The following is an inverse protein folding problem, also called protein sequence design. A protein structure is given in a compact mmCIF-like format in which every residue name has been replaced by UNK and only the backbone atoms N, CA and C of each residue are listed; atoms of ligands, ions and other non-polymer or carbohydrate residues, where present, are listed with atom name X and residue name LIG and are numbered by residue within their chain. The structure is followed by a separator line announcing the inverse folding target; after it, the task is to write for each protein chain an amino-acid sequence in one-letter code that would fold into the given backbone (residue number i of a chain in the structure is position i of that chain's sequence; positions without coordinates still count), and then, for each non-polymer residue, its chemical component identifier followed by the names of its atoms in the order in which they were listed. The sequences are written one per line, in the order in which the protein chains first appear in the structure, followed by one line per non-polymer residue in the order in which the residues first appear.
data_IF_581950015724
#
_entry.id   IF_581950015724
#
_cell.length_a   1.000
_cell.length_b   1.000
_cell.length_c   1.000
_cell.angle_alpha   90.00
_cell.angle_beta   90.00
_cell.angle_gamma   90.00
#
_symmetry.space_group_name_H-M   'P 1'
#
loop_
_entity.id
_entity.type
_entity.pdbx_description
1 polymer ?
#
# COMPACT_ATOMS: atom_id res chain seq x y z
N UNK A 1 -8.87 2.84 -8.99
CA UNK A 1 -7.93 2.61 -7.81
C UNK A 1 -7.96 1.11 -7.45
N UNK A 2 -6.22 1.10 -7.34
CA UNK A 2 -5.98 -0.41 -6.70
C UNK A 2 -5.82 -0.69 -5.52
N UNK A 3 -6.35 -1.36 -4.86
CA UNK A 3 -5.95 -1.79 -3.45
C UNK A 3 -4.99 -2.63 -3.34
N UNK A 4 -4.04 -3.13 -2.72
CA UNK A 4 -2.42 -3.62 -3.24
C UNK A 4 -2.08 -4.24 -1.61
N UNK A 5 -2.72 -5.53 -1.23
CA UNK A 5 -2.28 -5.65 0.11
C UNK A 5 -1.14 -7.08 -0.48
N UNK A 6 0.15 -6.67 0.25
CA UNK A 6 1.30 -7.02 -0.83
C UNK A 6 1.49 -8.37 -0.33
N UNK A 7 1.49 -8.66 1.11
CA UNK A 7 2.27 -9.65 1.87
C UNK A 7 1.68 -9.86 3.41
N UNK A 8 0.11 -9.57 3.55
CA UNK A 8 -1.00 -9.75 4.57
C UNK A 8 -2.38 -9.68 3.88
N UNK A 9 -3.06 -10.10 4.71
CA UNK A 9 -4.89 -9.88 4.28
C UNK A 9 -5.10 -8.36 4.26
N UNK A 10 -6.11 -8.24 3.19
CA UNK A 10 -6.43 -7.00 3.08
C UNK A 10 -7.33 -5.85 3.55
N UNK A 11 -7.03 -6.41 4.88
CA UNK A 11 -8.13 -5.95 6.23
C UNK A 11 -8.02 -4.78 6.10
N UNK A 12 -6.74 -3.52 6.24
CA UNK A 12 -6.90 -2.74 6.78
C UNK A 12 -7.34 -1.31 5.47
N UNK A 13 -6.92 -2.10 4.00
CA UNK A 13 -7.49 -1.31 3.08
C UNK A 13 -9.16 -1.16 2.65
N UNK A 14 -9.37 -2.28 3.57
CA UNK A 14 -11.26 -2.57 2.83
C UNK A 14 -11.89 -0.47 3.82
N UNK A 15 -11.60 0.11 4.20
CA UNK A 15 -11.73 1.32 4.80
C UNK A 15 -11.80 2.00 3.43
N UNK A 16 -11.10 1.83 2.47
CA UNK A 16 -10.81 2.41 1.33
C UNK A 16 -12.13 2.25 0.31
N UNK A 17 -12.67 1.07 0.58
CA UNK A 17 -13.59 0.43 -0.61
C UNK A 17 -14.71 1.15 -0.86
N UNK A 18 -15.48 1.52 0.36
CA UNK A 18 -16.70 2.09 -0.16
C UNK A 18 -17.14 3.68 -0.08
N UNK A 19 -15.64 4.88 0.16
CA UNK A 19 -15.48 5.80 0.22
C UNK A 19 -15.20 5.84 -1.97
N UNK A 20 -14.39 5.36 -2.14
CA UNK A 20 -13.79 4.96 -3.64
C UNK A 20 -15.24 4.60 -4.50
N UNK A 21 -16.35 3.61 -4.44
CA UNK A 21 -16.93 3.18 -4.81
C UNK A 21 -17.82 4.11 -5.19
N UNK A 22 -18.45 5.07 -3.73
CA UNK A 22 -19.30 5.91 -3.55
C UNK A 22 -18.61 7.54 -4.39
N UNK A 23 -18.15 7.22 -4.35
CA UNK A 23 -16.71 8.77 -5.61
C UNK A 23 -17.13 8.04 -7.48
N UNK A 24 -17.75 6.85 -7.29
CA UNK A 24 -17.61 6.22 -8.89
C UNK A 24 -16.25 6.11 -9.25
N UNK A 25 -15.59 5.58 -8.62
CA UNK A 25 -14.20 4.53 -8.97
C UNK A 25 -14.24 3.24 -9.11
N UNK A 26 -13.92 2.60 -10.08
CA UNK A 26 -13.62 1.20 -10.15
C UNK A 26 -12.36 0.75 -9.05
N UNK A 27 -13.16 -0.40 -8.13
CA UNK A 27 -11.90 -0.70 -7.15
C UNK A 27 -11.51 -1.86 -7.55
N UNK A 28 -10.38 -2.11 -7.63
CA UNK A 28 -9.80 -3.73 -7.98
C UNK A 28 -8.77 -3.92 -6.29
N UNK A 29 -8.94 -4.72 -5.77
CA UNK A 29 -8.37 -5.54 -4.35
C UNK A 29 -7.55 -6.57 -5.58
N UNK A 30 -5.94 -6.54 -5.10
CA UNK A 30 -4.49 -7.16 -5.52
C UNK A 30 -4.60 -7.90 -4.04
N UNK A 31 -4.51 -9.10 -4.20
CA UNK A 31 -4.19 -9.74 -2.89
C UNK A 31 -4.03 -11.04 -3.50
N UNK A 32 -2.86 -11.87 -2.52
CA UNK A 32 -2.98 -13.66 -2.69
C UNK A 32 -3.70 -14.01 -1.78
N UNK A 33 -4.50 -13.79 -0.79
CA UNK A 33 -4.54 -14.09 0.52
C UNK A 33 -6.47 -13.75 0.45
N UNK A 34 -7.16 -14.71 1.25
CA UNK A 34 -8.52 -14.48 0.81
C UNK A 34 -9.41 -13.18 1.35
N UNK A 35 -10.42 -12.99 0.54
CA UNK A 35 -11.66 -11.71 0.04
C UNK A 35 -12.30 -11.88 0.53
N UNK A 36 -12.83 -12.10 1.76
CA UNK A 36 -14.11 -11.88 2.53
C UNK A 36 -15.06 -11.32 2.74
N UNK A 37 -16.12 -11.43 2.10
CA UNK A 37 -16.96 -10.50 2.18
C UNK A 37 -16.97 -9.04 1.51
N UNK A 38 -16.34 -9.04 0.62
CA UNK A 38 -16.65 -7.82 -0.26
C UNK A 38 -17.72 -7.44 -1.65
N UNK A 39 -18.04 -6.25 -1.26
CA UNK A 39 -19.09 -5.50 -2.93
C UNK A 39 -18.99 -6.51 -3.99
N UNK A 40 -19.98 -7.00 -4.43
CA UNK A 40 -19.70 -7.28 -6.16
C UNK A 40 -18.80 -6.33 -6.97
N UNK A 41 -19.26 -5.41 -6.96
CA UNK A 41 -18.68 -4.38 -7.34
C UNK A 41 -16.70 -3.87 -7.66
N UNK A 42 -16.30 -4.93 -6.61
CA UNK A 42 -14.60 -4.32 -6.30
C UNK A 42 -14.30 -6.49 -7.04
N UNK A 43 -13.34 -5.88 -7.55
CA UNK A 43 -12.46 -7.29 -8.70
C UNK A 43 -11.88 -7.05 -7.58
N UNK A 44 -11.49 -8.47 -7.49
CA UNK A 44 -10.29 -9.30 -6.73
C UNK A 44 -9.06 -9.71 -7.82
N UNK A 45 -7.95 -9.85 -7.79
CA UNK A 45 -6.38 -10.06 -8.79
C UNK A 45 -5.65 -10.42 -7.60
N UNK A 46 -5.09 -11.36 -8.20
CA UNK A 46 -4.14 -12.02 -7.54
C UNK A 46 -2.31 -10.68 -7.91
N UNK A 47 -1.21 -10.66 -6.74
CA UNK A 47 -0.34 -9.99 -6.78
C UNK A 47 0.22 -9.86 -8.30
N UNK A 48 0.52 -10.80 -8.96
CA UNK A 48 1.01 -11.14 -10.14
C UNK A 48 0.81 -10.43 -10.89
N UNK A 49 -1.20 -9.56 -11.06
CA UNK A 49 -1.77 -8.92 -12.21
C UNK A 49 -1.50 -7.58 -11.85
N UNK A 50 -0.52 -6.99 -10.75
CA UNK A 50 -0.40 -5.84 -10.60
C UNK A 50 0.37 -5.13 -11.42
N UNK A 51 0.97 -5.62 -12.37
CA UNK A 51 1.65 -4.48 -13.78
C UNK A 51 0.16 -4.44 -14.07
N UNK A 52 -0.04 -5.24 -14.82
CA UNK A 52 -1.24 -4.54 -15.55
C UNK A 52 -2.64 -3.70 -14.97
N UNK A 53 -2.62 -4.40 -13.37
CA UNK A 53 -3.54 -3.46 -12.99
C UNK A 53 -3.02 -1.69 -13.00
N UNK A 54 -1.58 -1.67 -12.38
CA UNK A 54 -1.24 -0.40 -12.22
C UNK A 54 -0.80 0.19 -13.87
N UNK A 55 -0.82 -0.24 -15.17
CA UNK A 55 -1.30 0.90 -16.12
C UNK A 55 -2.46 2.11 -16.22
N UNK A 56 -3.69 0.94 -15.59
CA UNK A 56 -5.07 2.08 -15.95
C UNK A 56 -5.26 2.29 -14.40
N UNK A 57 -4.07 1.95 -13.41
CA UNK A 57 -5.60 2.80 -12.10
C UNK A 57 -4.69 3.69 -11.81
N UNK A 58 -5.13 5.04 -11.60
CA UNK A 58 -5.15 6.46 -11.39
C UNK A 58 -4.25 6.47 -10.01
N UNK A 59 -5.24 5.77 -9.07
CA UNK A 59 -4.53 5.51 -7.53
C UNK A 59 -4.05 4.30 -7.09
N UNK A 60 -3.21 4.20 -6.57
CA UNK A 60 -2.64 2.70 -6.17
C UNK A 60 -2.35 2.92 -4.42
N UNK A 61 -2.81 1.88 -3.81
CA UNK A 61 -2.88 2.61 -2.14
C UNK A 61 -2.32 0.72 -1.00
N UNK A 62 -0.98 0.82 -1.20
CA UNK A 62 -0.14 -0.34 -0.45
C UNK A 62 -0.59 -0.53 0.57
N UNK A 63 -0.58 -1.71 1.08
CA UNK A 63 -0.40 -2.32 2.46
C UNK A 63 1.03 -3.11 2.82
N UNK A 64 1.83 -2.64 3.31
CA UNK A 64 3.13 -3.95 3.26
C UNK A 64 4.22 -3.38 4.71
N UNK A 65 4.67 -4.56 5.08
CA UNK A 65 5.22 -4.96 6.36
C UNK A 65 6.79 -3.99 6.71
N UNK A 66 7.15 -3.33 6.77
CA UNK A 66 7.99 -2.76 7.15
C UNK A 66 9.75 -3.26 6.59
N UNK A 67 9.37 -4.67 7.50
CA UNK A 67 10.29 -5.70 6.94
C UNK A 67 10.31 -6.26 5.37
N UNK A 68 9.11 -6.20 4.56
CA UNK A 68 9.04 -6.29 3.21
C UNK A 68 8.80 -5.24 2.25
N UNK A 69 9.30 -4.43 2.51
CA UNK A 69 10.01 -2.76 1.21
C UNK A 69 10.77 -3.11 0.56
N UNK A 70 11.55 -3.66 0.83
CA UNK A 70 12.65 -4.13 -0.44
C UNK A 70 12.13 -5.14 -1.12
N UNK A 71 11.29 -5.49 -0.99
CA UNK A 71 10.46 -7.04 -1.58
C UNK A 71 9.25 -6.34 -2.64
N UNK A 72 8.43 -5.11 -2.18
CA UNK A 72 7.85 -4.59 -2.73
C UNK A 72 8.82 -3.49 -3.46
N UNK A 73 10.26 -2.85 -3.41
CA UNK A 73 10.57 -2.16 -4.15
C UNK A 73 11.34 -2.64 -5.41
N UNK A 74 11.74 -4.34 -5.26
CA UNK A 74 12.48 -5.41 -6.30
C UNK A 74 11.30 -5.95 -7.25
N UNK A 75 9.79 -5.61 -6.60
CA UNK A 75 8.69 -6.10 -7.53
C UNK A 75 8.41 -4.90 -8.55
N UNK A 76 8.50 -3.79 -7.79
CA UNK A 76 8.16 -2.50 -8.79
C UNK A 76 8.95 -1.65 -9.26
N UNK A 77 10.30 -1.90 -9.11
CA UNK A 77 11.68 -1.50 -9.60
C UNK A 77 11.37 -1.85 -11.51
N UNK A 78 10.95 -3.28 -11.85
CA UNK A 78 10.45 -3.64 -13.41
C UNK A 78 9.13 -2.77 -14.10
N UNK A 79 8.32 -2.10 -12.80
CA UNK A 79 7.37 -1.55 -13.29
C UNK A 79 7.45 0.03 -12.86
N UNK A 80 8.30 0.78 -13.30
CA UNK A 80 8.28 2.41 -12.35
C UNK A 80 7.72 3.22 -13.33
N UNK A 81 7.84 2.68 -14.92
CA UNK A 81 6.78 3.45 -15.48
C UNK A 81 5.93 3.64 -15.35
N UNK A 82 5.09 2.19 -14.86
CA UNK A 82 3.71 2.02 -14.79
C UNK A 82 2.98 2.86 -13.52
N UNK A 83 3.28 3.07 -12.73
CA UNK A 83 3.31 3.86 -11.14
C UNK A 83 4.00 5.31 -11.22
N UNK A 84 4.91 5.61 -11.77
CA UNK A 84 5.31 6.87 -12.15
C UNK A 84 4.25 8.17 -12.28
N UNK A 85 4.10 9.14 -11.54
CA UNK A 85 3.19 10.09 -11.52
C UNK A 85 1.90 9.84 -11.48
N UNK A 86 1.52 8.60 -10.63
CA UNK A 86 -0.13 8.17 -9.95
C UNK A 86 0.62 8.56 -8.51
N UNK A 87 -0.85 8.63 -8.04
CA UNK A 87 -1.54 8.85 -6.41
C UNK A 87 -0.66 7.65 -6.10
N UNK A 88 0.10 7.22 -5.75
CA UNK A 88 1.15 5.59 -4.96
C UNK A 88 1.46 5.94 -3.95
N UNK A 89 0.41 5.45 -3.08
CA UNK A 89 0.65 5.63 -1.05
C UNK A 89 0.72 4.33 -0.81
N UNK A 90 1.64 4.52 0.51
CA UNK A 90 1.70 2.89 1.13
C UNK A 90 1.74 2.99 3.01
N UNK A 91 0.77 2.51 2.91
CA UNK A 91 0.72 1.82 4.75
C UNK A 91 2.23 1.05 4.69
N UNK A 92 2.25 1.39 5.79
CA UNK A 92 3.98 0.85 6.40
C UNK A 92 3.13 0.41 7.63
N UNK A 93 3.36 -0.80 7.54
CA UNK A 93 3.28 -2.03 9.31
C UNK A 93 4.40 -2.25 9.77
N UNK A 94 4.53 -1.42 11.09
CA UNK A 94 5.61 -2.02 12.16
C UNK A 94 5.28 -2.34 13.09
N UNK A 95 6.15 -2.42 14.30
CA UNK A 95 5.39 -2.78 15.90
C UNK A 95 5.62 -0.84 16.03
N UNK A 96 4.88 -0.17 17.25
CA UNK A 96 4.65 0.54 17.75
C UNK A 96 4.64 0.59 19.29
N UNK A 97 5.78 -0.26 20.31
CA UNK A 97 5.86 -0.05 21.48
C UNK A 97 5.61 1.04 22.21
N UNK A 98 6.00 1.68 22.16
CA UNK A 98 5.81 3.05 22.76
C UNK A 98 4.52 4.37 22.03
N UNK A 99 3.29 3.05 21.79
CA UNK A 99 2.06 3.93 21.70
C UNK A 99 1.92 5.19 20.54
N UNK A 100 3.25 5.75 20.06
CA UNK A 100 3.24 6.56 19.01
C UNK A 100 3.47 8.10 19.38
N UNK A 101 4.65 8.02 20.62
CA UNK A 101 5.62 8.89 20.98
C UNK A 101 6.64 9.09 20.65
N UNK A 102 7.11 8.05 19.85
CA UNK A 102 7.89 8.44 18.89
C UNK A 102 9.52 8.34 19.37
N UNK A 103 10.17 8.23 21.01
CA UNK A 103 11.45 7.85 21.86
C UNK A 103 12.06 7.05 21.45
N UNK A 104 11.32 5.51 20.94
CA UNK A 104 12.05 4.41 20.80
C UNK A 104 12.49 3.97 19.55
N UNK A 105 12.50 4.94 18.60
CA UNK A 105 12.97 4.18 17.27
C UNK A 105 12.45 3.26 16.25
N UNK A 106 11.50 2.29 17.12
CA UNK A 106 10.97 1.08 16.68
C UNK A 106 10.73 1.46 15.46
N UNK A 107 9.72 1.84 15.21
CA UNK A 107 9.02 2.31 13.91
C UNK A 107 9.40 3.20 12.64
N UNK A 108 11.04 3.08 12.82
CA UNK A 108 11.31 4.18 11.87
C UNK A 108 11.34 3.21 10.30
N UNK A 109 11.15 4.19 9.40
CA UNK A 109 11.07 3.91 7.82
C UNK A 109 12.30 4.14 7.13
N UNK A 110 13.12 3.63 6.44
CA UNK A 110 14.30 3.96 5.91
C UNK A 110 13.54 4.37 4.30
N UNK A 111 14.12 5.94 4.37
CA UNK A 111 13.80 6.76 2.73
C UNK A 111 14.93 7.36 2.01
N UNK A 112 14.86 7.18 1.11
CA UNK A 112 15.89 7.88 0.26
C UNK A 112 16.90 8.97 1.45
N UNK A 113 16.21 9.90 1.64
CA UNK A 113 16.64 11.46 2.34
C UNK A 113 16.34 10.76 3.97
N UNK A 114 16.72 9.97 4.72
CA UNK A 114 16.63 9.74 6.13
C UNK A 114 15.74 8.14 6.51
N UNK A 115 15.38 9.13 8.06
CA UNK A 115 14.27 8.09 8.81
C UNK A 115 13.34 8.79 8.65
N UNK A 116 11.64 8.40 8.68
CA UNK A 116 11.07 8.67 9.43
C UNK A 116 10.51 7.76 10.43
N UNK A 117 9.45 8.48 11.27
CA UNK A 117 8.92 7.36 12.33
C UNK A 117 7.75 7.11 12.01
N UNK A 118 6.81 6.03 11.33
CA UNK A 118 5.95 5.55 11.03
C UNK A 118 4.73 6.06 12.12
N UNK A 119 4.98 6.11 13.51
CA UNK A 119 4.04 6.53 14.21
C UNK A 119 4.20 8.02 14.36
N UNK A 120 4.34 8.72 13.89
CA UNK A 120 4.63 10.41 13.79
C UNK A 120 4.38 10.87 12.68
N UNK A 121 5.05 10.49 11.71
CA UNK A 121 5.59 11.55 10.22
C UNK A 121 4.43 10.17 9.29
N UNK A 122 3.71 8.93 9.73
CA UNK A 122 2.80 8.20 8.76
C UNK A 122 1.55 7.92 9.53
N UNK A 123 1.28 6.60 9.28
CA UNK A 123 1.92 5.03 8.77
C UNK A 123 1.51 5.38 7.23
N UNK A 124 1.02 6.00 6.69
CA UNK A 124 0.73 6.27 5.11
C UNK A 124 2.17 7.11 4.30
N UNK A 125 2.72 6.76 3.28
CA UNK A 125 3.49 7.30 2.93
C UNK A 125 3.23 7.38 1.34
N UNK A 126 4.27 8.49 0.84
CA UNK A 126 4.08 8.79 -0.71
C UNK A 126 4.95 7.62 -1.12
N UNK A 127 4.99 6.45 -1.85
CA UNK A 127 5.71 5.48 -2.60
C UNK A 127 6.89 5.80 -2.77
N UNK A 128 7.11 6.84 -3.66
CA UNK A 128 8.11 7.76 -4.39
C UNK A 128 8.95 8.41 -3.59
N UNK A 129 8.62 8.34 -2.33
CA UNK A 129 9.47 9.10 -0.96
C UNK A 129 10.07 7.57 -0.43
N UNK A 130 9.85 6.80 -0.35
CA UNK A 130 10.65 5.38 -0.28
C UNK A 130 11.60 5.08 -0.96
N UNK A 131 11.25 5.04 -2.10
CA UNK A 131 12.30 4.09 -3.22
C UNK A 131 12.53 5.23 -3.84
#
# INVERSE_FOLDING_TARGET
MALVAFDDAPLRLRGLIVPALKSGAAVTLVTNLGSDSLPDEVEVQPVSALAEIAEWADVLAFDVACGNLFKLEEYLGSMKQAWAGKGAQVLVRTPMPCGGIADCGVCAVAFRSGWKMACKDGPVFELMEIF
#
